data_IF_030850197486
#
_entry.id   IF_030850197486
#
_cell.length_a   1.000
_cell.length_b   1.000
_cell.length_c   1.000
_cell.angle_alpha   90.00
_cell.angle_beta   90.00
_cell.angle_gamma   90.00
#
_symmetry.space_group_name_H-M   'P 1'
#
loop_
_entity.id
_entity.type
_entity.pdbx_description
1 polymer ?
#
# COMPACT_ATOMS: atom_id res chain seq x y z
N UNK A 1 20.18 -11.24 -1.11
CA UNK A 1 19.37 -10.88 0.02
C UNK A 1 18.97 -9.44 -0.49
N UNK A 2 18.08 -9.04 -1.20
CA UNK A 2 18.16 -7.61 -1.22
C UNK A 2 16.71 -7.18 -0.43
N UNK A 3 17.44 -6.40 0.85
CA UNK A 3 16.41 -5.62 2.13
C UNK A 3 15.45 -7.12 2.52
N UNK A 4 15.95 -7.15 4.14
CA UNK A 4 15.24 -8.45 5.28
C UNK A 4 14.09 -6.97 5.58
N UNK A 5 12.97 -6.61 5.27
CA UNK A 5 11.89 -5.54 5.99
C UNK A 5 11.53 -6.95 6.92
N UNK A 6 11.31 -5.78 7.93
CA UNK A 6 10.23 -6.41 8.97
C UNK A 6 8.77 -6.76 8.57
N UNK A 7 7.72 -7.60 8.89
CA UNK A 7 6.77 -7.11 8.18
C UNK A 7 6.07 -6.46 9.46
N UNK A 8 6.05 -5.78 10.55
CA UNK A 8 6.17 -4.76 11.02
C UNK A 8 6.34 -2.85 10.04
N UNK A 9 7.43 -3.74 9.46
CA UNK A 9 7.51 -2.09 8.34
C UNK A 9 7.30 -2.08 7.02
N UNK A 10 6.56 -3.35 6.96
CA UNK A 10 6.21 -3.22 5.57
C UNK A 10 4.25 -3.16 6.01
N UNK A 11 3.51 -3.85 6.95
CA UNK A 11 2.59 -3.06 7.19
C UNK A 11 2.55 -1.64 7.66
N UNK A 12 3.32 -0.73 8.59
CA UNK A 12 3.31 0.53 8.48
C UNK A 12 3.64 1.15 7.21
N UNK A 13 4.27 0.53 6.14
CA UNK A 13 4.34 1.42 4.93
C UNK A 13 3.53 1.07 4.03
N UNK A 14 2.36 -0.01 4.08
CA UNK A 14 1.28 -0.13 3.39
C UNK A 14 -0.17 0.92 4.03
N UNK A 15 -0.05 0.86 5.56
CA UNK A 15 -0.83 2.11 5.36
C UNK A 15 -0.59 3.23 5.52
N UNK A 16 0.93 4.06 5.59
CA UNK A 16 0.92 4.94 4.96
C UNK A 16 0.94 5.61 3.50
N UNK A 17 1.26 4.77 3.02
CA UNK A 17 0.75 4.87 1.40
C UNK A 17 -1.03 4.79 1.09
N UNK A 18 -1.56 4.16 2.19
CA UNK A 18 -3.05 4.11 1.91
C UNK A 18 -3.64 5.29 2.26
N UNK A 19 -3.19 5.60 3.67
CA UNK A 19 -3.45 6.66 4.23
C UNK A 19 -3.15 7.90 3.01
N UNK A 20 -1.87 8.07 1.94
CA UNK A 20 -1.37 9.28 1.34
C UNK A 20 -2.33 9.04 0.23
N UNK A 21 -3.18 7.62 -0.14
CA UNK A 21 -4.15 7.46 -1.11
C UNK A 21 -5.72 7.95 -0.97
N UNK A 22 -5.63 7.83 0.49
CA UNK A 22 -6.79 8.63 0.90
C UNK A 22 -7.07 9.67 0.93
N UNK A 23 -5.97 10.20 1.24
CA UNK A 23 -5.79 11.94 1.44
C UNK A 23 -6.00 12.56 0.03
N UNK A 24 -5.12 11.80 -1.21
CA UNK A 24 -4.95 12.25 -2.38
C UNK A 24 -6.15 12.16 -3.25
N UNK A 25 -7.36 10.69 -2.82
CA UNK A 25 -8.40 10.88 -3.39
C UNK A 25 -9.53 12.11 -3.05
N UNK A 26 -9.45 12.16 -1.23
CA UNK A 26 -9.99 13.85 -0.63
C UNK A 26 -10.01 14.78 -1.50
N UNK A 27 -8.70 15.10 -2.02
CA UNK A 27 -8.54 16.33 -2.40
C UNK A 27 -9.05 16.06 -3.87
N UNK A 28 -9.09 15.08 -4.75
CA UNK A 28 -9.50 14.91 -6.06
C UNK A 28 -10.78 15.16 -6.10
N UNK A 29 -12.13 15.19 -5.14
CA UNK A 29 -13.29 15.36 -4.90
C UNK A 29 -13.76 16.87 -4.85
N UNK A 30 -12.28 17.72 -5.34
CA UNK A 30 -12.38 19.20 -5.51
C UNK A 30 -12.77 19.57 -6.82
N UNK A 31 -13.91 20.12 -6.87
CA UNK A 31 -14.04 20.40 -8.12
C UNK A 31 -13.30 21.02 -9.31
N UNK A 32 -12.28 21.16 -9.12
CA UNK A 32 -11.37 22.23 -10.13
C UNK A 32 -9.64 21.80 -10.23
N UNK A 33 -9.98 20.26 -10.07
CA UNK A 33 -8.32 20.10 -10.06
C UNK A 33 -7.81 19.76 -11.81
N UNK A 34 -6.64 20.33 -11.91
CA UNK A 34 -5.76 19.96 -13.14
C UNK A 34 -5.24 18.62 -13.93
N UNK A 35 -5.31 18.48 -14.69
CA UNK A 35 -4.97 17.11 -15.37
C UNK A 35 -3.85 17.10 -14.94
N UNK A 36 -3.13 17.80 -14.34
CA UNK A 36 -1.87 17.29 -14.14
C UNK A 36 -1.74 16.79 -12.59
N UNK A 37 -2.64 17.15 -11.74
CA UNK A 37 -3.16 16.74 -10.40
C UNK A 37 -3.61 14.96 -10.84
N UNK A 38 -3.95 14.89 -11.11
CA UNK A 38 -4.72 13.05 -12.20
C UNK A 38 -3.82 12.41 -12.03
N UNK A 39 -2.85 12.76 -12.61
CA UNK A 39 -1.62 11.47 -13.24
C UNK A 39 -0.92 11.25 -12.09
N UNK A 40 -0.43 12.33 -11.21
CA UNK A 40 -0.30 12.17 -9.64
C UNK A 40 -0.65 11.48 -8.79
N UNK A 41 -1.57 11.52 -9.20
CA UNK A 41 -2.74 11.08 -8.05
C UNK A 41 -3.01 9.36 -8.48
N UNK A 42 -3.07 9.00 -9.37
CA UNK A 42 -2.44 7.77 -9.89
C UNK A 42 -1.84 7.04 -9.55
N UNK A 43 -0.32 7.58 -9.49
CA UNK A 43 1.08 7.42 -9.14
C UNK A 43 1.18 6.95 -7.17
N UNK A 44 0.42 7.83 -6.53
CA UNK A 44 0.52 7.69 -5.55
C UNK A 44 -0.73 6.27 -4.90
N UNK A 45 -2.03 6.33 -5.91
CA UNK A 45 -2.68 5.20 -5.82
C UNK A 45 -2.47 4.01 -5.35
N UNK A 46 -1.31 3.84 -6.53
CA UNK A 46 -0.57 2.72 -7.21
C UNK A 46 0.87 2.76 -6.09
N UNK A 47 1.03 3.43 -4.94
CA UNK A 47 1.89 2.82 -4.00
C UNK A 47 1.41 2.05 -3.24
N UNK A 48 0.11 1.93 -2.33
CA UNK A 48 0.10 0.65 -1.93
C UNK A 48 0.13 -0.84 -2.18
N UNK A 49 -0.46 -0.64 -3.42
CA UNK A 49 -0.23 -1.91 -4.25
C UNK A 49 1.01 -2.41 -4.37
N UNK A 50 1.88 -1.35 -4.80
CA UNK A 50 3.41 -1.87 -5.16
C UNK A 50 3.61 -2.18 -4.06
N UNK A 51 3.73 -1.78 -2.81
CA UNK A 51 3.72 -2.19 -1.31
C UNK A 51 3.50 -3.34 -1.24
N UNK A 52 2.27 -3.66 -1.42
CA UNK A 52 1.64 -5.06 -1.10
C UNK A 52 2.41 -6.02 -1.72
N UNK A 53 2.95 -5.96 -3.40
CA UNK A 53 3.27 -7.15 -4.38
C UNK A 53 4.92 -7.09 -3.60
N UNK A 54 5.50 -6.26 -2.93
CA UNK A 54 6.84 -6.45 -2.32
C UNK A 54 7.06 -7.15 -1.03
N UNK A 55 5.19 -6.92 -0.32
CA UNK A 55 5.55 -7.89 0.58
C UNK A 55 5.54 -9.08 0.34
N UNK A 56 4.47 -9.81 -0.87
CA UNK A 56 3.61 -10.37 -1.10
C UNK A 56 5.45 -11.43 -1.75
N UNK A 57 6.42 -10.74 -2.27
CA UNK A 57 7.59 -11.47 -3.04
C UNK A 57 8.75 -11.45 -1.53
N UNK A 58 8.34 -10.83 -0.51
CA UNK A 58 9.08 -10.72 0.70
C UNK A 58 9.06 -11.92 1.87
N UNK A 59 7.16 -12.35 1.79
CA UNK A 59 6.63 -12.71 2.61
C UNK A 59 7.02 -13.95 2.71
N UNK A 60 7.74 -14.69 4.29
CA UNK A 60 8.54 -16.02 4.33
C UNK A 60 7.39 -16.72 5.20
N UNK A 61 6.30 -15.82 5.63
CA UNK A 61 5.29 -17.45 6.57
C UNK A 61 4.29 -16.17 7.04
N UNK A 62 3.70 -17.03 8.12
CA UNK A 62 2.28 -16.54 8.78
C UNK A 62 2.84 -15.60 10.31
N UNK A 63 2.70 -14.55 9.95
CA UNK A 63 3.19 -13.48 10.90
C UNK A 63 1.97 -12.63 11.52
N UNK A 64 1.68 -12.79 13.02
CA UNK A 64 0.43 -11.81 13.33
C UNK A 64 0.90 -10.24 13.79
N UNK A 65 0.74 -9.50 13.57
CA UNK A 65 1.26 -7.80 13.97
C UNK A 65 0.14 -7.63 14.57
N UNK A 66 -0.41 -7.43 15.83
CA UNK A 66 -1.54 -7.28 16.83
C UNK A 66 -2.81 -7.81 15.95
N UNK A 67 -3.86 -7.22 15.91
CA UNK A 67 -5.04 -7.40 15.51
C UNK A 67 -4.84 -8.33 13.84
N UNK A 68 -3.70 -7.80 13.59
CA UNK A 68 -3.41 -7.69 11.70
C UNK A 68 -2.87 -9.09 11.39
N UNK A 69 -3.29 -10.01 11.05
CA UNK A 69 -2.71 -11.19 9.54
C UNK A 69 -2.24 -10.97 9.05
N UNK A 70 -0.87 -11.34 8.58
CA UNK A 70 -0.30 -10.71 7.51
C UNK A 70 0.45 -12.39 6.59
N UNK A 71 -0.42 -13.14 6.10
CA UNK A 71 -0.56 -14.34 5.21
C UNK A 71 -0.22 -13.49 4.04
N UNK A 72 0.43 -14.42 3.20
CA UNK A 72 0.30 -14.63 1.55
C UNK A 72 -0.77 -14.39 0.94
N UNK A 73 -2.29 -14.90 1.43
CA UNK A 73 -3.21 -14.33 0.72
C UNK A 73 -3.71 -13.38 1.55
N UNK A 74 -3.63 -12.38 2.49
CA UNK A 74 -3.99 -10.86 2.79
C UNK A 74 -3.23 -9.94 1.72
N UNK A 75 -1.93 -10.16 1.78
CA UNK A 75 -1.44 -9.37 0.89
C UNK A 75 -1.42 -9.62 -0.78
N UNK A 76 -1.50 -10.98 -0.54
CA UNK A 76 -2.68 -10.89 -2.45
C UNK A 76 -3.68 -9.76 -2.60
N UNK A 77 -4.50 -10.21 -1.79
CA UNK A 77 -5.97 -9.55 -2.01
C UNK A 77 -5.20 -7.68 -1.97
N UNK A 78 -4.65 -7.73 -0.88
CA UNK A 78 -4.14 -6.02 -0.56
C UNK A 78 -3.43 -5.40 -1.88
N UNK A 79 -3.05 -5.96 -2.95
CA UNK A 79 -2.20 -6.33 -3.79
C UNK A 79 -3.16 -5.84 -5.17
N UNK A 80 -4.57 -6.69 -5.08
CA UNK A 80 -5.42 -6.39 -5.83
C UNK A 80 -6.57 -5.18 -5.75
N UNK A 81 -6.44 -4.88 -4.85
CA UNK A 81 -7.77 -3.83 -4.01
C UNK A 81 -7.17 -2.56 -4.44
#
# INVERSE_FOLDING_TARGET
MLISLSSSTLLTLFFMALSASWLSGLLFLHARMPLRFVHLHIGIAALPSLVSLLALVNNNGDRVVGPWHLDTLAWLMAFFV
#
